data_IF_804818973846
#
_entry.id   IF_804818973846
#
_cell.length_a   1.000
_cell.length_b   1.000
_cell.length_c   1.000
_cell.angle_alpha   90.00
_cell.angle_beta   90.00
_cell.angle_gamma   90.00
#
_symmetry.space_group_name_H-M   'P 1'
#
loop_
_entity.id
_entity.type
_entity.pdbx_description
1 polymer ?
#
# COMPACT_ATOMS: atom_id res chain seq x y z
N UNK A 1 0.67 14.20 10.41
CA UNK A 1 0.62 15.48 10.13
C UNK A 1 -0.48 15.57 9.41
N UNK A 2 -1.54 16.11 9.26
CA UNK A 2 -2.85 16.29 8.63
C UNK A 2 -3.24 17.52 7.50
N UNK A 3 -3.25 16.67 6.00
CA UNK A 3 -3.20 17.38 5.20
C UNK A 3 -5.10 18.09 4.98
N UNK A 4 -4.70 18.91 4.33
CA UNK A 4 -6.33 19.95 3.90
C UNK A 4 -7.53 18.95 3.52
N UNK A 5 -7.11 17.24 3.13
CA UNK A 5 -8.18 16.67 2.89
C UNK A 5 -8.61 15.73 4.38
N UNK A 6 -7.94 16.49 5.60
CA UNK A 6 -7.84 15.58 6.34
C UNK A 6 -7.50 14.19 6.84
N UNK A 7 -6.65 13.99 5.48
CA UNK A 7 -5.99 12.50 5.66
C UNK A 7 -4.75 12.83 6.87
N UNK A 8 -4.33 11.60 7.63
CA UNK A 8 -3.24 11.65 8.77
C UNK A 8 -1.86 10.89 8.21
N UNK A 9 -1.11 11.47 7.59
CA UNK A 9 0.52 11.17 7.56
C UNK A 9 1.13 10.90 8.58
N UNK A 10 1.49 9.39 8.60
CA UNK A 10 2.84 9.26 9.50
C UNK A 10 4.30 9.87 8.73
N UNK A 11 4.87 10.76 9.12
CA UNK A 11 6.37 11.18 8.54
C UNK A 11 7.34 10.63 9.42
N UNK A 12 8.59 10.38 8.44
CA UNK A 12 9.75 10.23 9.04
C UNK A 12 10.20 11.66 9.14
N UNK A 13 10.89 11.51 10.99
CA UNK A 13 11.31 13.14 11.58
C UNK A 13 12.09 13.50 11.11
N UNK A 14 12.90 12.96 10.73
CA UNK A 14 14.51 13.00 10.00
C UNK A 14 14.39 13.38 8.41
N UNK A 15 13.90 13.23 7.77
CA UNK A 15 13.68 13.56 6.15
C UNK A 15 12.75 14.11 5.87
N UNK A 16 11.28 14.33 6.85
CA UNK A 16 10.28 14.67 5.72
C UNK A 16 9.15 13.44 5.07
N UNK A 17 10.08 11.94 5.18
CA UNK A 17 9.21 11.42 4.01
C UNK A 17 8.16 11.11 4.42
N UNK A 18 7.03 10.91 3.93
CA UNK A 18 5.85 10.09 4.14
C UNK A 18 5.76 8.50 3.86
N UNK A 19 5.83 7.82 5.28
CA UNK A 19 5.67 6.33 5.46
C UNK A 19 4.31 5.78 5.42
N UNK A 20 3.65 6.27 5.53
CA UNK A 20 2.33 5.70 5.81
C UNK A 20 0.81 7.08 5.88
N UNK A 21 -0.26 6.28 6.00
CA UNK A 21 -1.42 7.54 5.81
C UNK A 21 -2.14 6.77 6.83
N UNK A 22 -2.75 7.32 7.24
CA UNK A 22 -4.71 6.78 7.69
C UNK A 22 -5.54 7.42 6.75
N UNK A 23 -6.48 6.42 5.81
CA UNK A 23 -7.60 6.80 5.57
C UNK A 23 -8.62 7.28 5.94
N UNK A 24 -9.70 7.93 5.10
CA UNK A 24 -10.50 8.57 6.07
C UNK A 24 -11.19 7.54 7.01
N UNK A 25 -11.25 7.64 7.93
CA UNK A 25 -12.00 6.29 8.98
C UNK A 25 -13.19 6.36 8.37
N UNK A 26 -13.84 4.90 9.14
CA UNK A 26 -15.74 4.36 9.31
C UNK A 26 -15.86 3.98 10.24
N UNK A 27 -17.11 3.61 10.16
CA UNK A 27 -17.11 3.11 11.42
C UNK A 27 -18.52 2.06 10.67
N UNK A 28 -18.95 1.15 11.82
CA UNK A 28 -20.11 -0.48 10.92
C UNK A 28 -20.72 -0.89 12.48
N UNK A 29 -21.64 -0.79 12.47
CA UNK A 29 -22.43 -1.35 13.59
C UNK A 29 -22.85 -2.80 13.18
N UNK A 30 -23.51 -3.56 13.92
CA UNK A 30 -23.48 -4.72 14.12
C UNK A 30 -25.28 -5.61 13.14
N UNK A 31 -25.70 -4.18 12.96
CA UNK A 31 -26.44 -4.22 11.35
C UNK A 31 -26.25 -4.05 9.83
N UNK A 32 -24.99 -3.84 10.08
CA UNK A 32 -23.85 -3.95 8.80
C UNK A 32 -24.26 -2.28 8.18
N UNK A 33 -24.91 -0.81 9.42
CA UNK A 33 -24.81 0.24 8.98
C UNK A 33 -23.44 0.88 9.05
N UNK A 34 -23.59 1.83 8.01
CA UNK A 34 -21.81 2.28 7.86
C UNK A 34 -22.16 3.99 7.83
N UNK A 35 -21.00 4.52 8.81
CA UNK A 35 -21.40 5.91 8.78
C UNK A 35 -19.37 6.26 8.00
N UNK A 36 -19.28 7.07 7.45
CA UNK A 36 -18.02 7.91 7.24
C UNK A 36 -18.24 9.36 7.77
N UNK A 37 -19.06 9.67 8.36
CA UNK A 37 -18.94 11.07 9.13
C UNK A 37 -18.17 10.80 10.61
N UNK A 38 -16.91 10.83 10.47
CA UNK A 38 -16.28 10.49 11.49
C UNK A 38 -14.44 11.95 11.28
N UNK A 39 -14.69 12.42 12.33
CA UNK A 39 -13.47 13.42 12.56
C UNK A 39 -12.01 12.50 12.92
N UNK A 40 -11.36 13.32 12.29
CA UNK A 40 -9.87 12.94 13.07
C UNK A 40 -8.60 13.83 13.32
N UNK A 41 -8.66 13.50 14.28
CA UNK A 41 -7.55 14.84 15.09
C UNK A 41 -6.20 13.84 15.71
N UNK A 42 -4.93 14.52 16.17
CA UNK A 42 -4.00 13.99 16.61
C UNK A 42 -3.48 14.82 18.35
N UNK A 43 -3.99 14.20 19.26
CA UNK A 43 -3.59 14.47 20.22
C UNK A 43 -1.97 14.38 20.87
N UNK A 44 -1.68 14.81 21.78
CA UNK A 44 -0.28 14.76 22.62
C UNK A 44 -0.74 14.22 24.04
N UNK A 45 -0.40 13.09 24.33
CA UNK A 45 -0.68 12.41 25.87
C UNK A 45 0.46 11.75 25.96
N UNK A 46 0.39 12.52 27.33
CA UNK A 46 2.51 11.42 28.36
C UNK A 46 3.08 11.41 26.97
N UNK A 47 3.80 12.43 26.24
CA UNK A 47 5.05 12.61 24.88
C UNK A 47 4.49 11.54 24.06
N UNK A 48 3.08 11.19 24.07
CA UNK A 48 2.73 10.29 22.82
C UNK A 48 2.18 10.91 21.68
N UNK A 49 1.92 10.61 20.74
CA UNK A 49 1.20 10.94 19.51
C UNK A 49 -0.26 10.13 19.71
N UNK A 50 -1.09 10.54 19.96
CA UNK A 50 -2.69 9.91 19.94
C UNK A 50 -3.52 9.91 18.40
N UNK A 51 -3.88 9.48 17.98
CA UNK A 51 -4.66 9.28 16.67
C UNK A 51 -6.09 9.03 17.51
N UNK A 52 -6.83 10.56 17.09
CA UNK A 52 -8.06 10.61 17.91
C UNK A 52 -9.32 10.15 16.99
N UNK A 53 -10.17 10.05 16.65
CA UNK A 53 -11.23 9.06 16.44
C UNK A 53 -12.78 9.88 16.59
N UNK A 54 -13.80 10.74 15.98
CA UNK A 54 -14.65 11.23 17.03
C UNK A 54 -16.01 10.85 15.79
N UNK A 55 -16.63 10.21 16.41
CA UNK A 55 -17.80 9.49 15.57
C UNK A 55 -18.70 10.29 15.96
N UNK A 56 -19.73 10.85 14.99
CA UNK A 56 -21.05 11.58 14.90
C UNK A 56 -21.72 11.12 16.45
N UNK A 57 -22.12 12.06 16.43
CA UNK A 57 -23.21 11.59 18.00
C UNK A 57 -24.60 11.41 17.52
N UNK A 58 -25.06 11.90 16.32
CA UNK A 58 -26.51 11.36 16.16
C UNK A 58 -26.80 10.23 15.39
N UNK A 59 -25.26 9.68 14.53
CA UNK A 59 -25.20 8.47 14.50
C UNK A 59 -25.26 7.53 15.26
N UNK A 60 -23.83 7.93 16.68
CA UNK A 60 -23.88 6.21 17.46
C UNK A 60 -24.97 6.36 18.35
N UNK A 61 -25.69 7.39 18.19
CA UNK A 61 -27.01 7.09 19.69
C UNK A 61 -27.99 6.41 18.51
N UNK A 62 -28.06 5.85 17.45
CA UNK A 62 -29.06 5.18 16.89
C UNK A 62 -28.49 3.67 16.59
N UNK A 63 -26.95 3.28 16.36
CA UNK A 63 -26.14 2.33 16.07
C UNK A 63 -26.37 1.22 17.27
N UNK A 64 -26.02 0.17 16.77
CA UNK A 64 -26.47 -0.87 17.19
C UNK A 64 -25.08 -1.54 17.80
N UNK A 65 -24.68 -2.22 18.78
CA UNK A 65 -23.76 -2.44 19.64
C UNK A 65 -23.59 -3.75 19.02
N UNK A 66 -22.05 -4.52 18.88
CA UNK A 66 -20.83 -3.67 19.19
C UNK A 66 -21.02 -2.60 17.52
N UNK A 67 -19.97 -1.79 17.80
CA UNK A 67 -19.68 -0.74 16.79
C UNK A 67 -18.06 -1.07 16.74
N UNK A 68 -18.03 -1.32 15.44
CA UNK A 68 -16.49 -0.98 14.90
C UNK A 68 -15.84 0.17 14.12
N UNK A 69 -14.99 0.51 14.57
CA UNK A 69 -14.19 1.51 13.94
C UNK A 69 -12.85 1.75 13.25
N UNK A 70 -12.57 1.58 11.62
CA UNK A 70 -11.78 0.97 11.32
C UNK A 70 -11.14 2.43 10.97
N UNK A 71 -9.71 3.06 11.27
CA UNK A 71 -8.97 3.19 10.64
C UNK A 71 -8.29 2.80 9.70
N UNK A 72 -8.45 2.81 8.66
CA UNK A 72 -7.84 1.88 7.62
C UNK A 72 -6.63 2.26 7.70
N UNK A 73 -4.91 2.41 7.72
CA UNK A 73 -3.81 2.58 7.63
C UNK A 73 -3.12 1.87 6.10
N UNK A 74 -2.83 2.76 5.15
CA UNK A 74 -2.29 2.42 3.65
C UNK A 74 -0.64 2.87 4.07
N UNK A 75 0.00 1.90 3.42
CA UNK A 75 1.41 1.64 3.17
C UNK A 75 1.67 1.53 2.04
N UNK A 76 2.42 2.68 1.55
CA UNK A 76 2.91 2.47 0.03
C UNK A 76 4.79 1.87 0.13
N UNK A 77 5.20 1.28 -0.60
CA UNK A 77 6.38 0.89 -0.91
C UNK A 77 6.83 1.84 -2.70
N UNK A 78 7.26 2.88 -1.97
CA UNK A 78 7.66 4.02 -3.07
C UNK A 78 8.95 3.54 -3.48
N UNK A 79 9.11 3.41 -5.30
CA UNK A 79 10.32 3.12 -5.75
C UNK A 79 11.31 4.43 -5.47
N UNK A 80 11.66 5.25 -4.44
CA UNK A 80 12.74 6.24 -4.82
C UNK A 80 14.03 5.12 -3.85
N UNK A 81 14.16 4.24 -3.57
CA UNK A 81 15.06 3.27 -3.35
C UNK A 81 15.31 2.42 -4.13
N UNK A 82 16.03 2.54 -5.27
CA UNK A 82 16.26 1.19 -6.35
C UNK A 82 16.50 -0.24 -5.25
N UNK A 83 16.96 0.26 -4.24
CA UNK A 83 17.58 -1.00 -3.59
C UNK A 83 16.47 -1.71 -2.43
N UNK A 84 14.99 -1.06 -2.71
CA UNK A 84 13.80 -1.60 -1.41
C UNK A 84 13.48 -2.78 -2.82
N UNK A 85 13.14 -2.92 -4.19
CA UNK A 85 12.77 -4.12 -5.38
C UNK A 85 13.93 -4.54 -6.18
N UNK A 86 14.23 -5.91 -6.08
CA UNK A 86 14.87 -6.08 -7.25
C UNK A 86 14.29 -7.21 -8.04
N UNK A 87 14.20 -7.28 -9.41
CA UNK A 87 14.50 -7.72 -10.76
C UNK A 87 14.99 -8.39 -11.37
N UNK A 88 14.89 -9.71 -12.05
CA UNK A 88 15.58 -9.93 -13.07
C UNK A 88 14.16 -10.83 -14.08
N UNK A 89 14.52 -11.67 -15.18
CA UNK A 89 14.02 -12.49 -15.58
C UNK A 89 14.79 -13.80 -16.35
N UNK A 90 14.10 -14.75 -16.32
CA UNK A 90 14.50 -16.32 -16.90
C UNK A 90 14.30 -16.21 -17.90
N UNK A 91 15.03 -16.17 -19.15
CA UNK A 91 14.46 -16.65 -20.68
C UNK A 91 15.10 -17.80 -21.27
N UNK A 92 13.94 -18.63 -21.85
CA UNK A 92 14.20 -20.14 -22.42
C UNK A 92 15.33 -20.24 -23.75
N UNK A 93 15.77 -19.31 -24.23
CA UNK A 93 16.29 -19.44 -24.94
C UNK A 93 18.12 -18.80 -24.38
N UNK A 94 18.38 -18.71 -23.36
CA UNK A 94 19.64 -18.09 -22.42
C UNK A 94 19.03 -18.53 -21.38
N UNK A 95 18.65 -19.93 -20.61
CA UNK A 95 18.57 -19.77 -18.98
C UNK A 95 19.13 -19.98 -17.87
N UNK A 96 21.06 -20.23 -18.65
CA UNK A 96 21.71 -19.55 -17.83
C UNK A 96 22.37 -17.89 -17.57
N UNK A 97 21.50 -17.19 -18.31
CA UNK A 97 22.36 -16.05 -18.36
C UNK A 97 21.38 -15.35 -16.99
N UNK A 98 22.25 -14.34 -16.81
CA UNK A 98 21.24 -13.57 -15.69
C UNK A 98 20.77 -11.74 -16.02
N UNK A 99 19.82 -11.33 -16.18
CA UNK A 99 19.28 -9.92 -16.49
C UNK A 99 18.59 -9.11 -15.78
N UNK A 100 19.43 -9.15 -14.18
CA UNK A 100 19.31 -8.57 -13.63
C UNK A 100 19.77 -6.74 -13.59
N UNK A 101 20.49 -6.71 -14.81
CA UNK A 101 20.98 -4.92 -14.84
C UNK A 101 20.22 -5.07 -16.23
N UNK A 102 19.34 -5.30 -16.62
CA UNK A 102 18.24 -4.87 -17.97
C UNK A 102 17.47 -3.61 -17.12
N UNK A 103 17.73 -2.89 -18.34
CA UNK A 103 16.55 -1.43 -17.82
C UNK A 103 14.80 -1.80 -18.26
N UNK A 104 14.62 -2.98 -18.80
CA UNK A 104 13.08 -3.30 -18.73
C UNK A 104 13.11 -5.10 -18.40
N UNK A 105 12.17 -5.02 -17.86
CA UNK A 105 11.67 -6.43 -17.51
C UNK A 105 10.39 -7.11 -17.86
N UNK A 106 11.16 -8.05 -18.75
CA UNK A 106 10.36 -8.44 -19.69
C UNK A 106 9.83 -9.86 -19.17
N UNK A 107 8.38 -10.16 -19.71
CA UNK A 107 7.42 -11.36 -19.69
C UNK A 107 6.80 -12.06 -20.58
N UNK A 108 6.87 -13.26 -21.09
CA UNK A 108 5.94 -14.10 -21.92
C UNK A 108 6.68 -14.39 -22.92
N UNK A 109 6.97 -14.19 -24.37
CA UNK A 109 7.53 -14.76 -25.42
C UNK A 109 8.36 -13.37 -26.20
N UNK A 110 9.38 -13.61 -26.10
CA UNK A 110 10.35 -12.54 -27.63
C UNK A 110 11.03 -13.67 -28.31
N UNK A 111 11.15 -13.24 -29.61
CA UNK A 111 11.80 -14.04 -30.65
C UNK A 111 13.41 -13.73 -30.15
N UNK A 112 14.05 -15.04 -29.91
CA UNK A 112 15.22 -14.73 -29.84
C UNK A 112 15.87 -15.22 -28.39
N UNK A 113 15.02 -14.86 -27.74
CA UNK A 113 14.53 -15.23 -26.19
C UNK A 113 13.78 -16.60 -25.71
N UNK A 114 12.89 -16.90 -26.53
CA UNK A 114 12.19 -17.63 -25.88
C UNK A 114 11.30 -17.36 -25.01
N UNK A 115 10.57 -17.99 -24.72
CA UNK A 115 9.67 -17.99 -22.88
C UNK A 115 10.59 -17.03 -22.19
N UNK A 116 9.84 -16.27 -21.79
CA UNK A 116 10.84 -15.17 -20.61
C UNK A 116 9.39 -15.66 -19.47
N UNK A 117 9.95 -15.75 -17.96
CA UNK A 117 9.05 -15.52 -16.89
C UNK A 117 10.19 -14.16 -16.25
N UNK A 118 9.24 -13.37 -15.80
CA UNK A 118 9.78 -12.25 -14.65
C UNK A 118 9.97 -12.65 -13.30
N UNK A 119 10.70 -12.31 -12.25
CA UNK A 119 11.32 -12.73 -11.06
C UNK A 119 11.39 -11.29 -10.55
N UNK A 120 10.10 -10.52 -9.49
CA UNK A 120 10.42 -9.72 -8.69
C UNK A 120 10.68 -9.96 -6.93
N UNK A 121 11.35 -8.80 -6.34
CA UNK A 121 11.66 -9.31 -5.11
C UNK A 121 11.63 -8.00 -4.35
N UNK A 122 10.60 -8.04 -3.13
CA UNK A 122 10.48 -7.24 -2.32
C UNK A 122 11.74 -7.61 -1.69
N UNK A 123 12.68 -6.63 -0.91
CA UNK A 123 14.00 -6.42 0.11
C UNK A 123 13.37 -6.33 1.12
N UNK A 124 12.84 -5.07 1.34
CA UNK A 124 12.11 -4.43 2.66
C UNK A 124 10.34 -4.31 2.46
N UNK A 125 9.49 -4.99 3.24
CA UNK A 125 8.34 -4.75 3.35
C UNK A 125 8.29 -4.15 4.24
N UNK A 126 7.46 -2.68 4.12
CA UNK A 126 6.74 -1.83 5.36
C UNK A 126 6.31 -3.49 6.68
N UNK A 127 6.45 -2.42 7.98
CA UNK A 127 6.25 -3.42 8.95
C UNK A 127 4.70 -2.88 9.24
N UNK A 128 3.87 -3.85 10.04
CA UNK A 128 2.86 -3.75 9.82
C UNK A 128 2.37 -3.57 11.27
N UNK A 129 1.65 -2.91 11.84
CA UNK A 129 1.14 -3.18 13.47
C UNK A 129 0.92 -4.21 14.06
N UNK A 130 1.01 -4.56 14.74
CA UNK A 130 0.59 -5.72 15.74
C UNK A 130 -0.94 -5.89 15.95
N UNK A 131 -1.64 -7.13 15.38
CA UNK A 131 -2.76 -7.65 15.12
C UNK A 131 -3.82 -6.80 13.53
N UNK A 132 -2.55 -5.72 12.77
CA UNK A 132 -2.65 -5.40 11.22
C UNK A 132 -3.80 -6.79 10.65
N UNK A 133 -4.68 -6.29 10.14
CA UNK A 133 -5.15 -7.05 8.91
C UNK A 133 -5.29 -6.68 7.69
N UNK A 134 -4.30 -7.30 6.71
CA UNK A 134 -4.74 -6.80 5.46
C UNK A 134 -5.61 -7.08 4.57
N UNK A 135 -6.14 -6.17 4.39
CA UNK A 135 -7.69 -5.85 3.43
C UNK A 135 -7.67 -5.93 1.71
N UNK A 136 -6.44 -5.04 1.60
CA UNK A 136 -6.01 -4.75 -0.06
C UNK A 136 -4.55 -4.86 0.11
N UNK A 137 -4.52 -5.55 -1.35
CA UNK A 137 -2.78 -5.21 -1.90
C UNK A 137 -2.74 -5.20 -3.34
N UNK A 138 -2.20 -4.26 -3.57
CA UNK A 138 -1.64 -3.83 -5.48
C UNK A 138 -0.40 -3.68 -5.62
N UNK A 139 -0.07 -4.14 -6.70
CA UNK A 139 1.12 -4.46 -7.50
C UNK A 139 0.89 -3.38 -8.78
N UNK A 140 1.06 -2.29 -9.29
CA UNK A 140 1.27 -1.47 -10.27
C UNK A 140 2.53 -0.88 -11.00
N UNK A 141 2.39 -1.99 -12.02
CA UNK A 141 3.33 -1.99 -13.00
C UNK A 141 3.16 -1.09 -14.59
N UNK A 142 3.96 -0.41 -14.51
CA UNK A 142 4.62 0.13 -15.74
C UNK A 142 4.84 -0.36 -17.27
N UNK A 143 3.61 -0.58 -18.20
CA UNK A 143 3.91 -1.64 -19.62
C UNK A 143 4.54 -0.61 -20.54
N UNK A 144 5.61 -0.47 -20.63
CA UNK A 144 6.33 0.52 -21.59
C UNK A 144 6.34 -0.62 -23.22
N UNK A 145 6.28 -1.70 -23.78
CA UNK A 145 5.89 -1.98 -24.67
C UNK A 145 4.98 -3.30 -24.65
N UNK A 146 4.09 -3.56 -26.31
CA UNK A 146 3.82 -4.90 -26.57
C UNK A 146 3.99 -5.31 -27.52
N UNK A 147 4.52 -6.42 -27.57
CA UNK A 147 4.84 -6.94 -28.61
C UNK A 147 3.94 -8.40 -28.86
N UNK A 148 2.90 -7.90 -30.12
CA UNK A 148 1.80 -8.77 -30.51
C UNK A 148 2.55 -9.44 -31.66
N UNK A 149 3.07 -10.58 -31.11
CA UNK A 149 3.38 -11.80 -32.44
C UNK A 149 2.02 -11.72 -33.27
N UNK A 150 1.55 -11.33 -34.42
CA UNK A 150 1.03 -11.87 -35.58
C UNK A 150 1.33 -13.44 -35.72
N UNK A 151 0.32 -14.09 -35.73
CA UNK A 151 0.57 -15.55 -36.52
C UNK A 151 0.96 -15.63 -37.71
#
# INVERSE_FOLDING_TARGET
MKDGEGIIWVVDANTGSRLMHFQKAYAEDSNEQITQNISTDIAMEAGKEILVLTVDNAWIASAAFPVVIDPTLVVSIELADPSNIQDAYIAGGYPNNSYYTNNYLHVGYLAGYNFIRSLIKFIDLPSLPLGAKITSASLNMLVVQLWMSLP
#
